data_IF_382353984251
#
_entry.id   IF_382353984251
#
_cell.length_a   1.000
_cell.length_b   1.000
_cell.length_c   1.000
_cell.angle_alpha   90.00
_cell.angle_beta   90.00
_cell.angle_gamma   90.00
#
_symmetry.space_group_name_H-M   'P 1'
#
loop_
_entity.id
_entity.type
_entity.pdbx_description
1 polymer ?
#
# COMPACT_ATOMS: atom_id res chain seq x y z
N UNK A 1 -3.78 -14.22 -16.01
CA UNK A 1 -3.84 -13.77 -15.00
C UNK A 1 -2.77 -12.91 -15.40
N UNK A 2 -3.06 -11.26 -14.66
CA UNK A 2 -1.91 -10.61 -14.60
C UNK A 2 -1.18 -10.17 -13.12
N UNK A 3 0.10 -10.44 -12.98
CA UNK A 3 0.61 -10.25 -11.61
C UNK A 3 0.94 -8.45 -11.30
N UNK A 4 0.23 -8.27 -10.18
CA UNK A 4 0.79 -7.02 -9.66
C UNK A 4 1.24 -6.58 -8.39
N UNK A 5 2.27 -5.47 -8.38
CA UNK A 5 2.84 -5.68 -6.89
C UNK A 5 2.70 -4.51 -6.70
N UNK A 6 1.89 -4.90 -5.15
CA UNK A 6 1.30 -3.99 -4.51
C UNK A 6 1.78 -3.74 -3.00
N UNK A 7 2.47 -2.33 -3.04
CA UNK A 7 3.09 -1.54 -1.73
C UNK A 7 1.97 -0.90 -0.85
N UNK A 8 2.47 -1.60 0.22
CA UNK A 8 1.77 -0.91 1.70
C UNK A 8 2.72 -0.37 2.59
N UNK A 9 2.36 0.97 2.83
CA UNK A 9 3.11 2.20 3.65
C UNK A 9 2.07 2.86 4.98
N UNK A 10 2.46 2.25 6.11
CA UNK A 10 1.55 2.89 7.06
C UNK A 10 2.96 3.19 8.23
N UNK A 11 2.30 4.44 9.18
CA UNK A 11 3.54 4.74 10.41
C UNK A 11 2.75 3.92 11.69
N UNK A 12 3.97 3.03 12.40
CA UNK A 12 3.55 2.50 13.55
C UNK A 12 4.56 3.18 14.52
N UNK A 13 3.47 3.07 15.71
CA UNK A 13 4.36 3.85 16.60
C UNK A 13 5.24 3.07 16.97
N UNK A 14 5.91 2.10 17.36
CA UNK A 14 6.94 1.51 17.82
C UNK A 14 7.94 1.15 16.93
N UNK A 15 7.68 1.05 15.40
CA UNK A 15 8.40 0.54 13.93
C UNK A 15 8.78 2.05 13.28
N UNK A 16 8.18 2.87 13.57
CA UNK A 16 8.42 3.75 12.54
C UNK A 16 7.38 3.84 11.69
N UNK A 17 8.20 3.97 10.64
CA UNK A 17 7.25 4.00 8.95
C UNK A 17 7.30 2.40 8.85
N UNK A 18 6.38 1.37 9.04
CA UNK A 18 6.54 0.48 7.81
C UNK A 18 6.22 -0.05 6.73
N UNK A 19 6.59 -0.27 5.60
CA UNK A 19 6.54 -0.12 4.65
C UNK A 19 6.73 -2.32 3.99
N UNK A 20 5.57 -2.61 3.34
CA UNK A 20 5.38 -4.28 2.57
C UNK A 20 5.36 -4.03 1.30
N UNK A 21 5.80 -5.10 0.74
CA UNK A 21 5.74 -5.17 -0.78
C UNK A 21 4.83 -6.87 -0.67
N UNK A 22 4.14 -6.74 -1.43
CA UNK A 22 3.15 -8.30 -1.75
C UNK A 22 3.25 -7.90 -3.39
N UNK A 23 3.37 -9.45 -4.07
CA UNK A 23 3.00 -9.56 -5.54
C UNK A 23 1.48 -10.72 -5.19
N UNK A 24 0.56 -9.94 -6.42
CA UNK A 24 -0.16 -10.86 -6.54
C UNK A 24 -0.91 -10.71 -8.06
N UNK A 25 -1.26 -12.36 -7.97
CA UNK A 25 -1.93 -13.02 -9.22
C UNK A 25 -3.43 -12.06 -9.11
N UNK A 26 -3.88 -11.12 -10.39
CA UNK A 26 -5.48 -10.96 -10.79
C UNK A 26 -5.98 -10.82 -12.28
N UNK A 27 -6.80 -10.88 -12.29
CA UNK A 27 -7.68 -10.27 -13.28
C UNK A 27 -7.54 -9.10 -13.47
N UNK A 28 -7.91 -8.41 -12.39
CA UNK A 28 -7.42 -6.50 -13.29
C UNK A 28 -7.15 -5.99 -11.63
N UNK A 29 -6.42 -5.11 -11.82
CA UNK A 29 -5.97 -4.34 -10.76
C UNK A 29 -6.66 -4.04 -9.79
N UNK A 30 -8.11 -3.30 -9.91
CA UNK A 30 -8.46 -3.15 -8.39
C UNK A 30 -8.72 -4.68 -7.86
N UNK A 31 -8.96 -5.75 -8.70
CA UNK A 31 -9.07 -6.84 -8.06
C UNK A 31 -8.00 -7.12 -7.32
N UNK A 32 -6.74 -7.19 -8.08
CA UNK A 32 -5.24 -7.12 -6.88
C UNK A 32 -5.09 -6.50 -6.02
N UNK A 33 -5.55 -5.36 -5.61
CA UNK A 33 -5.29 -4.65 -4.69
C UNK A 33 -6.01 -4.92 -3.79
N UNK A 34 -7.19 -5.26 -4.23
CA UNK A 34 -8.36 -5.42 -2.90
C UNK A 34 -7.92 -6.71 -2.39
N UNK A 35 -7.38 -7.95 -2.80
CA UNK A 35 -6.75 -8.87 -2.33
C UNK A 35 -6.32 -8.91 -1.58
N UNK A 36 -4.84 -8.50 -2.09
CA UNK A 36 -3.61 -8.10 -1.69
C UNK A 36 -3.93 -6.97 -0.27
N UNK A 37 -4.68 -6.22 -0.12
CA UNK A 37 -4.96 -5.44 0.91
C UNK A 37 -5.78 -6.31 2.23
N UNK A 38 -6.79 -7.09 1.74
CA UNK A 38 -7.46 -7.46 2.77
C UNK A 38 -5.82 -8.48 3.17
N UNK A 39 -5.73 -9.40 2.62
CA UNK A 39 -4.17 -10.22 3.42
C UNK A 39 -3.52 -9.55 4.42
N UNK A 40 -2.97 -8.74 3.81
CA UNK A 40 -2.23 -7.35 4.48
C UNK A 40 -2.74 -7.10 5.56
N UNK A 41 -4.61 -6.50 5.88
CA UNK A 41 -4.91 -5.90 6.94
C UNK A 41 -5.18 -6.98 7.45
N UNK A 42 -5.06 -8.33 7.14
CA UNK A 42 -5.91 -9.64 7.91
C UNK A 42 -4.37 -10.30 9.06
N UNK A 43 -2.99 -9.82 8.54
CA UNK A 43 -1.87 -10.21 8.98
C UNK A 43 -1.65 -9.33 10.17
N UNK A 44 -2.28 -8.07 10.02
CA UNK A 44 -1.57 -7.04 11.11
C UNK A 44 -2.17 -7.40 12.72
N UNK A 45 -1.57 -7.67 13.44
CA UNK A 45 -1.95 -7.40 14.65
C UNK A 45 -3.08 -6.14 15.60
N UNK A 46 -3.43 -6.13 16.22
CA UNK A 46 -4.72 -5.55 16.94
C UNK A 46 -3.86 -4.12 17.20
N UNK A 47 -2.89 -3.89 17.31
CA UNK A 47 -2.23 -2.38 17.70
C UNK A 47 -1.48 -1.89 16.63
N UNK A 48 -1.22 -2.85 15.49
CA UNK A 48 -0.45 -2.65 13.98
C UNK A 48 -1.42 -1.74 12.84
N UNK A 49 -2.65 -3.06 13.11
CA UNK A 49 -4.24 -2.32 13.24
C UNK A 49 -4.77 -0.69 12.91
N UNK A 50 -4.64 -0.50 14.58
CA UNK A 50 -5.30 0.84 15.27
C UNK A 50 -4.23 2.05 14.98
N UNK A 51 -2.61 1.92 14.67
CA UNK A 51 -2.32 2.47 14.09
C UNK A 51 -1.85 2.90 12.53
N UNK A 52 -2.34 1.84 12.12
CA UNK A 52 -2.59 1.99 10.44
C UNK A 52 -3.87 3.03 10.38
N UNK A 53 -5.36 2.38 11.37
CA UNK A 53 -6.00 2.91 10.91
C UNK A 53 -6.15 4.53 11.58
N UNK A 54 -4.98 4.98 12.46
CA UNK A 54 -5.29 6.01 12.79
C UNK A 54 -4.47 7.30 12.22
N UNK A 55 -3.05 6.73 11.64
CA UNK A 55 -2.20 7.48 10.44
C UNK A 55 -2.18 7.45 9.45
N UNK A 56 -3.47 5.96 8.83
CA UNK A 56 -3.66 6.14 7.39
C UNK A 56 -2.80 5.31 6.78
N UNK A 57 -3.08 4.25 5.75
CA UNK A 57 -2.25 3.50 4.63
C UNK A 57 -2.23 4.00 3.37
N UNK A 58 -0.98 4.07 3.25
CA UNK A 58 -0.68 4.45 1.64
C UNK A 58 -0.36 3.32 1.32
N UNK A 59 -1.31 2.92 -0.12
CA UNK A 59 -1.24 1.72 -1.16
C UNK A 59 -0.74 2.38 -2.39
N UNK A 60 0.41 1.77 -2.98
CA UNK A 60 0.74 2.15 -4.46
C UNK A 60 0.62 0.30 -4.95
N UNK A 61 -0.01 0.33 -6.17
CA UNK A 61 0.27 -0.63 -6.97
C UNK A 61 1.03 -0.45 -8.33
N UNK A 62 1.24 -1.58 -9.04
CA UNK A 62 2.11 -1.48 -10.08
C UNK A 62 1.83 -2.68 -11.14
N UNK A 63 1.61 -2.58 -12.16
CA UNK A 63 1.73 -3.92 -13.00
C UNK A 63 2.84 -4.64 -13.11
N UNK A 64 3.05 -6.17 -12.63
CA UNK A 64 4.61 -6.35 -13.30
C UNK A 64 4.06 -7.38 -14.51
N UNK A 65 5.27 -6.34 -15.74
CA UNK A 65 5.26 -6.47 -17.07
C UNK A 65 4.93 -5.29 -17.70
N UNK A 66 4.86 -4.28 -16.97
CA UNK A 66 4.48 -3.37 -17.65
C UNK A 66 6.16 -2.33 -17.67
N UNK A 67 6.82 -2.18 -18.60
CA UNK A 67 8.17 -1.46 -18.26
C UNK A 67 7.69 -0.06 -17.98
N UNK A 68 8.51 -0.08 -16.35
CA UNK A 68 8.98 1.42 -15.70
C UNK A 68 8.31 2.21 -15.75
N UNK A 69 7.51 2.94 -14.89
CA UNK A 69 7.86 3.99 -14.39
C UNK A 69 7.57 4.78 -12.57
N UNK A 70 8.55 4.96 -12.42
CA UNK A 70 8.10 5.83 -10.87
C UNK A 70 7.78 7.44 -11.21
N UNK A 71 6.92 8.11 -11.09
CA UNK A 71 7.41 9.02 -9.37
C UNK A 71 6.61 8.70 -8.09
N UNK A 72 7.03 8.72 -7.14
CA UNK A 72 7.38 9.58 -6.46
C UNK A 72 6.72 10.35 -5.86
N UNK A 73 6.59 10.15 -4.22
CA UNK A 73 6.09 11.35 -3.40
C UNK A 73 5.28 12.37 -4.18
N UNK A 74 4.19 12.77 -3.41
CA UNK A 74 3.58 14.01 -3.01
C UNK A 74 2.67 13.69 -1.67
N UNK A 75 3.45 13.49 -0.58
CA UNK A 75 2.81 14.15 0.74
C UNK A 75 3.37 16.19 0.91
N UNK A 76 1.96 16.53 1.10
CA UNK A 76 1.70 17.49 1.79
C UNK A 76 2.63 19.19 1.10
N UNK A 77 1.98 20.18 0.66
CA UNK A 77 1.73 21.39 1.99
C UNK A 77 1.01 22.73 1.40
N UNK A 78 -0.01 23.10 1.48
CA UNK A 78 -0.54 24.59 1.81
C UNK A 78 -0.19 25.85 0.47
N UNK A 79 -1.02 26.38 0.46
CA UNK A 79 -1.38 27.91 0.45
C UNK A 79 -1.10 28.77 -1.07
N UNK A 80 -2.14 29.09 -1.88
CA UNK A 80 -2.34 30.70 -1.79
C UNK A 80 -3.52 30.61 -2.73
N UNK A 81 -4.31 31.99 -2.30
CA UNK A 81 -5.48 32.78 -3.13
C UNK A 81 -6.94 32.69 -2.61
#
# INVERSE_FOLDING_TARGET
MKSFEVQFRYQDRNEGTVESTVKVDASSLPGGVAKATREFVKGLDRKQRFDMNKNGLEITAKAVGAATEVPAKTSTEAAAG
#
